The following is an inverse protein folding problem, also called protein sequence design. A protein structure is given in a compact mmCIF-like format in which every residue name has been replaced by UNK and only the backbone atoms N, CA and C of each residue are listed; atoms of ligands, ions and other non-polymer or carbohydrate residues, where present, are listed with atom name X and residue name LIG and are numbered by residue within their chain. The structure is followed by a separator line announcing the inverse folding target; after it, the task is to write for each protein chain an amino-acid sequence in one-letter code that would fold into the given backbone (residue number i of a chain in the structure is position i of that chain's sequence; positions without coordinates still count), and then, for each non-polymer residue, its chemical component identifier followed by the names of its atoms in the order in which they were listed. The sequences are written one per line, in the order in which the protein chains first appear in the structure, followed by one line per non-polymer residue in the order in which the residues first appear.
data_IF_078784354655
#
_entry.id   IF_078784354655
#
_cell.length_a   1.000
_cell.length_b   1.000
_cell.length_c   1.000
_cell.angle_alpha   90.00
_cell.angle_beta   90.00
_cell.angle_gamma   90.00
#
_symmetry.space_group_name_H-M   'P 1'
#
loop_
_entity.id
_entity.type
_entity.pdbx_description
1 polymer ?
#
# COMPACT_ATOMS: atom_id res chain seq x y z
N UNK A 1 3.87 -15.90 -3.74
CA UNK A 1 3.12 -15.87 -2.73
C UNK A 1 1.74 -16.28 -3.15
N UNK A 2 0.75 -17.30 -2.73
CA UNK A 2 -0.31 -17.52 -3.61
C UNK A 2 -1.26 -16.09 -2.97
N UNK A 3 -2.13 -15.23 -3.16
CA UNK A 3 -2.26 -13.90 -2.93
C UNK A 3 -4.02 -14.16 -2.14
N UNK A 4 -4.40 -14.89 -3.09
CA UNK A 4 -5.90 -15.39 -2.62
C UNK A 4 -5.22 -16.58 -1.57
N UNK A 5 -5.57 -16.44 -0.13
CA UNK A 5 -5.60 -17.35 0.98
C UNK A 5 -6.38 -18.69 0.38
N UNK A 6 -7.79 -17.91 0.28
CA UNK A 6 -8.82 -19.82 -0.08
C UNK A 6 -8.56 -20.77 -1.13
N UNK A 7 -8.64 -22.12 -0.38
CA UNK A 7 -8.96 -23.21 -0.71
C UNK A 7 -9.95 -23.17 -1.78
N UNK A 8 -10.03 -24.10 -2.85
CA UNK A 8 -11.33 -24.26 -3.49
C UNK A 8 -12.53 -25.67 -2.21
N UNK A 9 -11.77 -25.74 -1.47
CA UNK A 9 -12.99 -26.44 -0.22
C UNK A 9 -13.70 -25.05 0.74
N UNK A 10 -12.97 -24.12 1.14
CA UNK A 10 -13.31 -22.83 1.47
C UNK A 10 -14.24 -22.27 0.51
N UNK A 11 -14.00 -22.39 -0.89
CA UNK A 11 -15.12 -21.68 -1.77
C UNK A 11 -16.16 -22.04 -1.71
N UNK A 12 -16.33 -23.77 -1.76
CA UNK A 12 -17.66 -24.47 -1.79
C UNK A 12 -18.62 -24.26 -0.49
N UNK A 13 -17.41 -24.24 0.65
CA UNK A 13 -18.33 -24.69 2.02
C UNK A 13 -18.60 -22.83 1.97
N UNK A 14 -18.50 -22.15 1.56
CA UNK A 14 -18.83 -20.39 1.21
C UNK A 14 -19.98 -20.36 0.93
N UNK A 15 -19.70 -21.04 -0.43
CA UNK A 15 -21.09 -20.99 -1.47
C UNK A 15 -22.00 -21.43 -1.19
N UNK A 16 -22.14 -22.90 -0.58
CA UNK A 16 -23.39 -23.42 0.12
C UNK A 16 -23.68 -23.13 1.30
N UNK A 17 -22.95 -21.88 2.37
CA UNK A 17 -23.24 -21.81 3.32
C UNK A 17 -24.51 -20.36 2.95
N UNK A 18 -24.10 -19.61 1.68
CA UNK A 18 -24.95 -18.55 1.47
C UNK A 18 -25.83 -18.76 -0.01
N UNK A 19 -25.84 -20.25 0.13
CA UNK A 19 -27.43 -20.76 -0.58
C UNK A 19 -27.23 -20.55 -2.14
N UNK A 20 -25.40 -20.50 -2.73
CA UNK A 20 -25.74 -20.40 -4.34
C UNK A 20 -24.71 -21.88 -4.97
N UNK A 21 -24.63 -21.80 -5.78
CA UNK A 21 -24.05 -23.00 -6.80
C UNK A 21 -22.62 -22.85 -7.46
N UNK A 22 -22.61 -21.59 -7.50
CA UNK A 22 -21.43 -21.18 -8.25
C UNK A 22 -20.97 -19.41 -7.50
N UNK A 23 -20.15 -19.10 -7.95
CA UNK A 23 -19.09 -17.71 -7.84
C UNK A 23 -20.12 -16.78 -9.07
N UNK A 24 -20.52 -17.42 -10.20
CA UNK A 24 -20.99 -16.61 -11.11
C UNK A 24 -22.91 -16.62 -10.70
N UNK A 25 -23.31 -17.40 -9.94
CA UNK A 25 -24.33 -17.50 -9.83
C UNK A 25 -24.21 -16.30 -8.67
N UNK A 26 -23.38 -15.85 -7.76
CA UNK A 26 -23.34 -14.86 -6.89
C UNK A 26 -23.59 -13.65 -6.98
N UNK A 27 -22.85 -13.70 -8.18
CA UNK A 27 -22.62 -12.52 -9.35
C UNK A 27 -23.92 -11.92 -10.01
N UNK A 28 -24.71 -12.86 -10.45
CA UNK A 28 -26.01 -12.83 -11.21
C UNK A 28 -26.84 -12.13 -10.41
N UNK A 29 -26.70 -12.35 -8.75
CA UNK A 29 -28.15 -12.41 -7.85
C UNK A 29 -27.71 -11.18 -7.55
N UNK A 30 -26.36 -10.51 -7.52
CA UNK A 30 -26.36 -9.08 -7.08
C UNK A 30 -25.91 -7.95 -8.06
N UNK A 31 -25.23 -8.56 -8.54
CA UNK A 31 -24.97 -7.18 -10.05
C UNK A 31 -25.93 -7.51 -11.44
N UNK A 32 -26.81 -6.35 -11.47
CA UNK A 32 -27.90 -6.07 -12.43
C UNK A 32 -26.85 -6.50 -14.07
N UNK A 33 -27.20 -7.39 -14.81
CA UNK A 33 -26.92 -8.20 -16.09
C UNK A 33 -26.16 -6.88 -17.09
N UNK A 34 -26.93 -6.35 -17.38
CA UNK A 34 -26.95 -4.73 -17.73
C UNK A 34 -25.59 -4.10 -17.43
N UNK A 35 -25.31 -3.93 -15.93
CA UNK A 35 -24.07 -3.85 -15.32
C UNK A 35 -22.48 -4.33 -15.53
N UNK A 36 -23.14 -6.02 -15.98
CA UNK A 36 -22.07 -6.75 -16.13
C UNK A 36 -20.68 -6.61 -17.25
N UNK A 37 -19.65 -6.45 -17.13
CA UNK A 37 -18.58 -6.26 -17.69
C UNK A 37 -18.37 -7.63 -18.46
N UNK A 38 -18.45 -7.97 -19.69
CA UNK A 38 -18.77 -9.59 -19.96
C UNK A 38 -17.09 -9.79 -20.93
N UNK A 39 -16.40 -8.49 -21.17
CA UNK A 39 -15.36 -8.67 -21.89
C UNK A 39 -14.40 -9.16 -21.79
N UNK A 40 -13.38 -9.27 -22.05
CA UNK A 40 -11.80 -9.47 -21.12
C UNK A 40 -11.11 -7.68 -21.07
N UNK A 41 -10.69 -7.84 -19.90
CA UNK A 41 -9.54 -6.84 -19.56
C UNK A 41 -8.01 -7.17 -20.36
N UNK A 42 -8.35 -5.94 -21.29
CA UNK A 42 -7.40 -5.80 -22.22
C UNK A 42 -5.60 -6.03 -21.57
N UNK A 43 -5.54 -6.78 -20.82
CA UNK A 43 -3.97 -6.90 -19.82
C UNK A 43 -3.26 -8.03 -20.46
N UNK A 44 -1.76 -7.81 -20.26
CA UNK A 44 -0.88 -8.65 -20.38
C UNK A 44 -0.80 -9.83 -19.77
N UNK A 45 -0.39 -11.35 -20.22
CA UNK A 45 -0.38 -12.47 -19.73
C UNK A 45 0.27 -12.21 -17.95
N UNK A 46 -0.33 -12.94 -17.38
CA UNK A 46 0.18 -13.31 -15.90
C UNK A 46 1.30 -13.54 -15.87
N UNK A 47 2.31 -12.85 -14.96
CA UNK A 47 4.01 -13.59 -15.01
C UNK A 47 4.07 -13.65 -13.84
N UNK A 48 5.07 -14.72 -13.63
CA UNK A 48 5.69 -14.83 -12.10
C UNK A 48 6.18 -13.89 -11.19
N UNK A 49 6.13 -14.04 -10.22
CA UNK A 49 6.97 -12.71 -9.13
C UNK A 49 8.28 -12.72 -9.05
N UNK A 50 9.13 -13.54 -9.98
CA UNK A 50 10.47 -13.61 -10.46
C UNK A 50 10.41 -12.50 -11.55
N UNK A 51 9.75 -13.17 -12.36
CA UNK A 51 9.62 -12.34 -13.96
C UNK A 51 8.81 -10.93 -13.51
N UNK A 52 8.33 -10.62 -13.07
CA UNK A 52 7.75 -9.18 -12.76
C UNK A 52 8.89 -8.53 -11.84
N UNK A 53 9.67 -9.00 -11.38
CA UNK A 53 10.68 -8.49 -10.06
C UNK A 53 11.66 -7.98 -11.06
N UNK A 54 12.06 -8.98 -12.36
CA UNK A 54 12.82 -8.46 -13.66
C UNK A 54 12.45 -7.28 -14.38
N UNK A 55 11.39 -7.58 -14.86
CA UNK A 55 10.79 -6.19 -15.56
C UNK A 55 10.60 -4.91 -14.82
N UNK A 56 10.37 -5.23 -13.62
CA UNK A 56 10.78 -3.65 -13.00
C UNK A 56 12.03 -3.28 -12.79
N UNK A 57 13.02 -4.14 -12.48
CA UNK A 57 14.14 -3.77 -12.40
C UNK A 57 14.88 -3.18 -13.60
N UNK A 58 14.63 -3.70 -14.78
CA UNK A 58 14.82 -3.03 -16.22
C UNK A 58 14.23 -1.74 -16.60
N UNK A 59 12.92 -2.02 -16.40
CA UNK A 59 12.47 -0.21 -16.28
C UNK A 59 13.15 0.47 -15.54
N UNK A 60 12.31 0.27 -14.07
CA UNK A 60 13.91 1.45 -13.24
C UNK A 60 15.08 1.71 -13.73
N UNK A 61 15.93 0.60 -14.19
CA UNK A 61 17.38 1.23 -14.93
C UNK A 61 17.18 1.81 -16.12
N UNK A 62 16.19 2.20 -16.55
CA UNK A 62 16.25 3.36 -17.49
C UNK A 62 16.10 4.40 -17.19
N UNK A 63 15.77 4.91 -15.73
CA UNK A 63 15.77 6.19 -15.35
C UNK A 63 16.73 6.69 -14.86
N UNK A 64 17.64 8.45 -15.10
CA UNK A 64 18.33 8.54 -14.24
C UNK A 64 17.93 9.19 -12.64
N UNK A 65 18.80 8.38 -11.78
CA UNK A 65 18.56 8.42 -10.55
C UNK A 65 20.04 8.98 -9.48
N UNK A 66 19.64 9.34 -8.62
CA UNK A 66 20.17 9.71 -7.33
C UNK A 66 21.47 9.10 -7.06
N UNK A 67 21.14 7.86 -7.29
CA UNK A 67 22.84 6.98 -7.07
C UNK A 67 23.92 7.17 -8.11
N UNK A 68 23.37 7.74 -9.36
CA UNK A 68 23.90 7.74 -10.09
C UNK A 68 24.52 9.31 -10.49
N UNK A 69 23.62 9.91 -10.04
CA UNK A 69 23.47 11.79 -11.03
C UNK A 69 23.69 12.50 -9.45
N UNK A 70 24.37 13.50 -9.34
CA UNK A 70 24.01 14.47 -7.91
C UNK A 70 23.31 15.46 -8.76
N UNK A 71 21.89 15.60 -7.60
CA UNK A 71 20.41 16.71 -7.78
C UNK A 71 20.73 17.69 -7.24
N UNK A 72 20.86 18.95 -7.86
CA UNK A 72 21.31 20.13 -6.88
C UNK A 72 19.50 20.63 -7.48
N UNK A 73 18.63 20.85 -8.03
CA UNK A 73 17.36 21.39 -8.52
C UNK A 73 16.58 21.78 -7.72
N UNK A 74 16.73 21.25 -6.22
CA UNK A 74 15.74 21.97 -5.04
C UNK A 74 14.33 22.10 -5.35
N UNK A 75 13.47 23.25 -5.04
CA UNK A 75 12.21 23.12 -4.99
C UNK A 75 11.31 21.95 -4.28
N UNK A 76 11.48 22.29 -2.64
CA UNK A 76 10.97 21.19 -2.01
C UNK A 76 11.30 20.20 -1.88
N UNK A 77 12.06 19.35 -3.11
CA UNK A 77 13.12 17.99 -2.49
C UNK A 77 14.42 17.97 -2.91
N UNK A 78 14.86 17.76 -1.65
CA UNK A 78 16.02 17.39 -1.43
C UNK A 78 16.92 16.52 -1.45
N UNK A 79 18.15 16.09 -1.71
CA UNK A 79 18.69 14.61 -1.14
C UNK A 79 19.07 15.04 0.14
N UNK A 80 19.07 13.92 0.51
CA UNK A 80 19.78 13.90 2.12
C UNK A 80 19.84 12.40 2.77
N UNK A 81 20.77 12.39 3.46
CA UNK A 81 20.86 10.87 4.60
C UNK A 81 19.66 9.99 4.84
N UNK A 82 19.43 9.05 4.02
CA UNK A 82 18.57 7.96 4.71
C UNK A 82 19.04 7.12 5.87
N UNK A 83 18.80 7.02 6.95
CA UNK A 83 19.46 6.16 8.17
C UNK A 83 18.95 4.55 7.88
N UNK A 84 19.84 3.76 7.99
CA UNK A 84 20.07 2.32 7.22
C UNK A 84 18.80 1.62 8.38
N UNK A 85 18.68 2.18 9.47
CA UNK A 85 17.54 1.77 10.15
C UNK A 85 15.98 1.62 9.22
N UNK A 86 15.92 2.64 8.51
CA UNK A 86 14.63 3.35 7.99
C UNK A 86 14.12 2.17 7.29
N UNK A 87 14.96 1.44 6.38
CA UNK A 87 14.54 0.81 5.55
C UNK A 87 14.48 -1.06 6.40
N UNK A 88 14.99 -1.35 7.97
CA UNK A 88 14.74 -2.23 8.46
C UNK A 88 12.93 -1.75 9.07
N UNK A 89 12.44 -0.61 9.31
CA UNK A 89 11.55 -0.05 10.06
C UNK A 89 10.31 -0.57 8.46
N UNK A 90 10.47 0.06 7.27
CA UNK A 90 9.63 -0.08 6.65
C UNK A 90 9.20 -1.21 6.00
N UNK A 91 10.25 -2.06 6.26
CA UNK A 91 9.78 -3.28 5.45
C UNK A 91 9.28 -4.74 6.09
N UNK A 92 8.94 -4.09 7.80
CA UNK A 92 8.36 -4.46 8.77
C UNK A 92 6.78 -4.13 8.42
N UNK A 93 5.78 -5.48 8.29
CA UNK A 93 4.40 -5.48 7.95
C UNK A 93 4.03 -4.58 9.09
N UNK A 94 4.04 -4.64 9.86
CA UNK A 94 3.10 -4.31 11.58
C UNK A 94 3.19 -2.92 11.01
N UNK A 95 4.10 -2.40 10.57
CA UNK A 95 4.14 -0.64 10.35
C UNK A 95 3.21 -0.59 9.19
N UNK A 96 3.02 -1.26 8.17
CA UNK A 96 2.72 -0.71 7.06
C UNK A 96 1.48 -1.22 6.68
N UNK A 97 0.90 -2.27 7.13
CA UNK A 97 -0.21 -2.98 7.32
C UNK A 97 -1.73 -2.41 7.84
N UNK A 98 -1.22 -1.83 9.18
CA UNK A 98 -2.12 -1.33 9.98
C UNK A 98 -2.75 0.41 9.34
N UNK A 99 -4.04 0.50 9.61
CA UNK A 99 -4.80 1.63 8.96
C UNK A 99 -4.88 2.02 9.83
N UNK A 100 -5.91 3.67 9.80
CA UNK A 100 -5.93 4.66 10.61
C UNK A 100 -6.01 4.00 12.07
N UNK A 101 -5.67 4.18 13.57
CA UNK A 101 -5.41 4.37 14.21
C UNK A 101 -7.17 4.44 15.22
N UNK A 102 -7.96 3.82 14.89
CA UNK A 102 -9.14 4.13 15.46
C UNK A 102 -9.82 3.65 16.32
N UNK A 103 -8.79 2.16 16.95
CA UNK A 103 -9.05 1.35 18.25
C UNK A 103 -7.26 1.84 18.37
N UNK A 104 -8.04 2.48 19.94
CA UNK A 104 -6.94 3.67 20.38
C UNK A 104 -5.71 2.62 20.94
N UNK A 105 -6.63 1.41 21.87
CA UNK A 105 -5.91 0.96 22.69
C UNK A 105 -5.06 -0.06 22.41
N UNK A 106 -5.19 -0.70 20.88
CA UNK A 106 -4.45 -1.31 19.70
C UNK A 106 -3.11 -0.89 19.02
N UNK A 107 -3.35 0.38 19.40
CA UNK A 107 -3.07 1.53 18.17
C UNK A 107 -1.83 2.27 18.79
N UNK A 108 -1.51 1.97 19.94
CA UNK A 108 -0.89 3.14 20.99
C UNK A 108 1.24 3.01 20.47
N UNK A 109 1.09 2.14 19.69
CA UNK A 109 2.61 2.42 19.41
C UNK A 109 2.73 3.91 17.93
N UNK A 110 2.37 3.24 17.05
CA UNK A 110 1.35 4.59 15.96
C UNK A 110 1.38 5.78 16.48
N UNK A 111 0.30 6.05 17.47
CA UNK A 111 -0.41 7.01 18.29
C UNK A 111 0.84 7.82 19.06
N UNK A 112 1.88 7.44 19.49
CA UNK A 112 3.03 7.29 19.92
C UNK A 112 3.83 7.97 18.89
N UNK A 113 4.34 7.31 17.96
CA UNK A 113 4.79 7.93 16.30
C UNK A 113 4.32 9.49 16.23
N UNK A 114 3.11 9.39 15.98
CA UNK A 114 2.33 10.47 15.46
C UNK A 114 2.71 11.48 16.53
N UNK A 115 2.19 11.41 17.93
CA UNK A 115 2.72 12.36 19.12
C UNK A 115 3.70 13.25 18.86
N UNK A 116 5.05 11.82 18.95
CA UNK A 116 6.70 12.64 18.20
C UNK A 116 6.80 13.31 17.38
N UNK A 117 6.18 13.23 15.99
CA UNK A 117 6.13 13.79 14.78
C UNK A 117 5.10 15.08 14.86
N UNK A 118 4.33 15.34 15.41
CA UNK A 118 3.78 16.71 16.03
C UNK A 118 4.76 17.51 17.24
N UNK A 119 5.11 16.77 18.10
CA UNK A 119 6.41 17.51 19.29
C UNK A 119 7.12 18.15 17.95
N UNK A 120 7.81 17.17 17.16
CA UNK A 120 9.31 17.76 16.57
C UNK A 120 8.80 18.96 15.69
N UNK A 121 7.71 18.82 14.69
CA UNK A 121 6.84 20.10 13.91
C UNK A 121 6.87 21.29 15.11
N UNK A 122 6.23 20.74 16.33
CA UNK A 122 5.68 22.32 17.08
C UNK A 122 7.60 23.07 17.61
N UNK A 123 8.17 22.20 18.16
CA UNK A 123 9.79 22.31 18.49
C UNK A 123 10.17 23.46 17.03
N UNK A 124 10.39 22.81 16.28
CA UNK A 124 11.23 23.41 14.99
C UNK A 124 10.23 24.51 14.79
N UNK A 125 8.72 24.70 14.54
CA UNK A 125 8.18 25.96 13.84
C UNK A 125 8.35 26.76 15.22
N UNK A 126 7.97 26.41 16.56
CA UNK A 126 7.81 27.57 17.11
C UNK A 126 5.99 27.58 17.27
N UNK A 127 5.00 26.78 17.04
CA UNK A 127 4.00 26.87 17.23
C UNK A 127 3.54 25.69 18.26
N UNK A 128 2.48 26.01 18.41
CA UNK A 128 1.16 25.49 19.89
C UNK A 128 0.89 23.63 19.54
N UNK A 129 0.39 23.73 18.15
CA UNK A 129 -0.13 23.30 17.54
C UNK A 129 0.43 22.06 16.59
N UNK A 130 0.62 21.08 16.09
CA UNK A 130 0.54 20.60 14.70
C UNK A 130 -0.24 19.37 14.44
N UNK A 131 -0.78 19.04 12.92
CA UNK A 131 -1.73 17.82 12.47
C UNK A 131 -0.74 16.47 12.67
N UNK A 132 -1.62 15.80 12.36
CA UNK A 132 -0.44 13.83 12.40
C UNK A 132 -0.41 14.50 10.77
N UNK A 133 -0.03 15.01 10.09
CA UNK A 133 0.38 15.46 8.46
C UNK A 133 -0.25 15.58 7.60
N UNK A 134 0.05 15.98 6.61
CA UNK A 134 -0.83 16.47 4.95
C UNK A 134 -0.57 15.37 3.85
N UNK A 135 -0.48 16.17 2.41
CA UNK A 135 -0.41 15.10 1.45
C UNK A 135 1.14 15.41 1.05
N UNK A 136 1.23 16.71 1.09
CA UNK A 136 3.09 17.83 0.75
C UNK A 136 2.74 18.90 1.18
N UNK A 137 3.57 20.18 0.64
CA UNK A 137 4.03 21.07 1.01
C UNK A 137 3.49 22.48 0.09
N UNK A 138 2.90 21.95 -0.93
CA UNK A 138 2.00 23.03 -1.95
C UNK A 138 3.10 23.28 -2.99
#
# INVERSE_FOLDING_TARGET
MHYLPLTSQDEKEILNKIGVSSFQELIDKIIPEDLQYNGKCGLPDAVSENEIRKILRSLAGENYNNNNYLSFLGAGVYDHYIPAIVDSLISRSEFYTAYTPYQAEVSQGTLQTIFEYQSVICELTGMEIANASMYDGG
#
